data_IF_568153843855
#
_entry.id   IF_568153843855
#
_cell.length_a   1.000
_cell.length_b   1.000
_cell.length_c   1.000
_cell.angle_alpha   90.00
_cell.angle_beta   90.00
_cell.angle_gamma   90.00
#
_symmetry.space_group_name_H-M   'P 1'
#
loop_
_entity.id
_entity.type
_entity.pdbx_description
1 polymer ?
#
# COMPACT_ATOMS: atom_id res chain seq x y z
N UNK A 1 -30.74 -6.08 -11.04
CA UNK A 1 -29.90 -6.91 -10.05
C UNK A 1 -28.66 -6.59 -10.22
N UNK A 2 -27.86 -6.28 -11.16
CA UNK A 2 -26.81 -6.02 -11.09
C UNK A 2 -26.11 -4.43 -9.97
N UNK A 3 -27.21 -3.67 -9.83
CA UNK A 3 -26.95 -2.57 -9.08
C UNK A 3 -26.87 -3.01 -7.69
N UNK A 4 -27.69 -3.66 -7.11
CA UNK A 4 -27.85 -4.31 -5.62
C UNK A 4 -26.44 -5.16 -5.24
N UNK A 5 -26.32 -5.83 -6.18
CA UNK A 5 -24.58 -6.66 -5.89
C UNK A 5 -23.68 -5.64 -5.65
N UNK A 6 -23.25 -4.81 -6.79
CA UNK A 6 -22.50 -4.04 -6.46
C UNK A 6 -22.25 -2.88 -5.55
N UNK A 7 -23.76 -2.14 -4.84
CA UNK A 7 -23.65 -1.58 -3.90
C UNK A 7 -23.83 -2.42 -2.54
N UNK A 8 -23.74 -3.72 -2.91
CA UNK A 8 -23.70 -4.63 -1.23
C UNK A 8 -21.82 -5.03 -1.48
N UNK A 9 -21.02 -5.41 -2.35
CA UNK A 9 -19.85 -5.44 -2.24
C UNK A 9 -18.97 -4.03 -2.31
N UNK A 10 -19.35 -3.10 -2.68
CA UNK A 10 -18.96 -1.64 -2.40
C UNK A 10 -19.03 -1.51 -0.65
N UNK A 11 -20.12 -2.04 -0.07
CA UNK A 11 -20.55 -2.03 1.66
C UNK A 11 -19.25 -2.27 1.99
N UNK A 12 -18.96 -4.05 1.61
CA UNK A 12 -18.33 -5.25 2.25
C UNK A 12 -16.99 -4.81 2.03
N UNK A 13 -16.28 -3.80 1.07
CA UNK A 13 -15.05 -3.20 0.66
C UNK A 13 -15.01 -2.17 1.33
N UNK A 14 -15.68 -1.33 1.19
CA UNK A 14 -15.40 -0.16 1.77
C UNK A 14 -15.63 0.20 2.64
N UNK A 15 -16.36 -0.36 3.94
CA UNK A 15 -16.87 -0.67 5.38
C UNK A 15 -16.51 -1.63 6.30
N UNK A 16 -17.39 -2.70 5.44
CA UNK A 16 -17.34 -3.87 7.00
C UNK A 16 -15.59 -4.26 6.88
N UNK A 17 -15.23 -4.69 5.74
CA UNK A 17 -13.68 -5.19 5.46
C UNK A 17 -12.84 -3.88 6.28
N UNK A 18 -12.34 -2.88 6.19
CA UNK A 18 -11.78 -1.70 6.85
C UNK A 18 -11.99 -1.77 8.61
N UNK A 19 -13.14 -1.93 8.83
CA UNK A 19 -13.88 -1.66 10.13
C UNK A 19 -13.41 -3.40 10.75
N UNK A 20 -13.36 -4.65 10.70
CA UNK A 20 -12.63 -5.75 10.54
C UNK A 20 -11.26 -5.66 10.94
N UNK A 21 -10.49 -5.12 9.72
CA UNK A 21 -9.13 -4.71 9.90
C UNK A 21 -8.61 -3.80 11.13
N UNK A 22 -9.52 -2.96 11.30
CA UNK A 22 -9.39 -2.07 12.76
C UNK A 22 -9.54 -2.72 13.86
N UNK A 23 -10.32 -3.70 14.10
CA UNK A 23 -10.58 -4.65 15.37
C UNK A 23 -9.92 -5.75 15.13
N UNK A 24 -9.04 -6.23 13.98
CA UNK A 24 -7.63 -7.24 14.03
C UNK A 24 -6.68 -6.31 14.55
N UNK A 25 -6.68 -5.29 13.92
CA UNK A 25 -5.30 -4.18 14.32
C UNK A 25 -5.40 -4.14 16.08
N UNK A 26 -6.37 -3.95 16.86
CA UNK A 26 -6.40 -3.18 17.55
C UNK A 26 -5.96 -4.42 18.79
N UNK A 27 -6.98 -6.00 18.38
CA UNK A 27 -6.43 -7.10 19.15
C UNK A 27 -4.57 -7.30 19.00
N UNK A 28 -4.10 -6.78 17.77
CA UNK A 28 -2.80 -7.28 18.07
C UNK A 28 -2.18 -6.12 18.40
N UNK A 29 -2.42 -4.95 18.77
CA UNK A 29 -1.53 -4.26 19.77
C UNK A 29 -0.61 -2.94 18.11
N UNK A 30 -1.25 -3.44 16.72
CA UNK A 30 -0.86 -2.64 15.52
C UNK A 30 -1.75 -1.16 15.14
N UNK A 31 -1.43 -0.25 16.25
CA UNK A 31 -2.44 0.85 16.03
C UNK A 31 -1.81 1.79 14.75
N UNK A 32 -1.23 1.65 14.77
CA UNK A 32 -0.75 2.18 12.81
C UNK A 32 -2.24 1.75 12.12
N UNK A 33 -2.35 -0.04 11.98
CA UNK A 33 -3.11 -0.19 11.02
C UNK A 33 -4.85 0.10 11.48
N UNK A 34 -5.02 0.27 12.61
CA UNK A 34 -6.14 0.50 13.04
C UNK A 34 -6.42 1.97 12.93
N UNK A 35 -5.72 3.14 13.26
CA UNK A 35 -5.14 4.76 12.93
C UNK A 35 -5.60 4.95 11.19
N UNK A 36 -5.37 4.10 10.64
CA UNK A 36 -5.12 4.12 8.56
C UNK A 36 -6.51 3.73 8.84
N UNK A 37 -7.25 2.50 9.60
CA UNK A 37 -8.36 2.03 8.81
C UNK A 37 -9.59 2.81 9.09
N UNK A 38 -9.36 3.32 10.42
CA UNK A 38 -10.23 4.33 11.20
C UNK A 38 -10.55 5.51 10.27
N UNK A 39 -9.06 6.29 9.65
CA UNK A 39 -9.11 6.90 8.59
C UNK A 39 -9.79 7.15 7.91
N UNK A 40 -9.53 5.81 6.82
CA UNK A 40 -10.68 5.09 5.59
C UNK A 40 -12.12 5.00 6.01
N UNK A 41 -12.50 5.16 6.86
CA UNK A 41 -13.87 4.56 7.41
C UNK A 41 -14.29 6.35 7.23
N UNK A 42 -13.68 7.09 8.05
CA UNK A 42 -14.24 8.05 8.42
C UNK A 42 -14.12 9.02 6.66
N UNK A 43 -13.26 8.84 6.14
CA UNK A 43 -13.24 9.35 4.57
C UNK A 43 -14.18 8.36 3.59
N UNK A 44 -14.62 7.46 3.32
CA UNK A 44 -15.82 6.82 3.02
C UNK A 44 -16.98 7.12 3.43
N UNK A 45 -17.19 7.00 4.88
CA UNK A 45 -18.47 7.26 5.53
C UNK A 45 -18.71 8.88 5.52
N UNK A 46 -18.21 9.46 6.30
CA UNK A 46 -18.44 10.91 6.52
C UNK A 46 -17.73 11.94 5.06
N UNK A 47 -16.70 11.71 4.84
CA UNK A 47 -16.94 13.14 3.67
C UNK A 47 -17.44 12.77 2.67
N UNK A 48 -17.02 11.11 1.80
CA UNK A 48 -18.03 10.94 0.84
C UNK A 48 -19.47 11.06 0.59
N UNK A 49 -20.36 10.64 1.92
CA UNK A 49 -21.41 10.47 1.94
C UNK A 49 -22.04 12.31 2.70
N UNK A 50 -21.52 12.79 3.26
CA UNK A 50 -21.84 14.42 3.89
C UNK A 50 -21.16 15.31 3.34
N UNK A 51 -19.83 15.55 3.19
CA UNK A 51 -19.08 16.61 3.10
C UNK A 51 -19.15 16.55 1.42
N UNK A 52 -18.30 15.64 0.85
CA UNK A 52 -18.72 16.03 -0.86
C UNK A 52 -20.18 16.10 -1.61
N UNK A 53 -20.90 15.92 -0.85
CA UNK A 53 -22.47 15.92 -1.74
C UNK A 53 -22.71 17.63 -1.55
N UNK A 54 -22.39 17.52 0.04
CA UNK A 54 -22.93 19.35 0.60
C UNK A 54 -21.69 20.49 0.02
N UNK A 55 -20.58 19.97 -0.05
CA UNK A 55 -19.60 20.98 -0.81
C UNK A 55 -19.22 21.20 -2.18
N UNK A 56 -19.19 19.61 -2.46
CA UNK A 56 -19.62 19.50 -4.05
C UNK A 56 -20.74 20.33 -4.32
N UNK A 57 -21.68 20.32 -3.83
CA UNK A 57 -23.29 20.59 -4.76
C UNK A 57 -22.73 22.57 -4.94
N UNK A 58 -21.62 23.06 -3.74
CA UNK A 58 -21.60 24.15 -3.86
C UNK A 58 -20.42 24.69 -4.81
N UNK A 59 -19.45 24.13 -5.06
CA UNK A 59 -18.16 24.19 -6.00
C UNK A 59 -18.91 23.46 -7.31
N UNK A 60 -19.07 22.62 -7.38
CA UNK A 60 -19.74 22.08 -8.70
C UNK A 60 -20.59 22.94 -9.59
N UNK A 61 -21.23 24.32 -8.98
CA UNK A 61 -21.87 24.98 -9.57
C UNK A 61 -21.32 26.15 -10.17
N UNK A 62 -19.74 25.98 -9.31
CA UNK A 62 -18.98 27.11 -9.80
C UNK A 62 -18.19 26.63 -11.18
N UNK A 63 -17.36 25.55 -11.13
CA UNK A 63 -16.35 24.57 -12.17
C UNK A 63 -16.60 23.05 -11.57
N UNK A 64 -17.68 22.36 -12.41
CA UNK A 64 -17.05 20.95 -12.00
C UNK A 64 -15.62 20.66 -12.52
N UNK A 65 -14.96 21.04 -13.17
CA UNK A 65 -13.07 20.77 -13.15
C UNK A 65 -12.63 21.51 -12.25
N UNK A 66 -13.04 22.30 -11.50
CA UNK A 66 -12.30 22.59 -9.98
C UNK A 66 -12.50 21.69 -9.11
N UNK A 67 -13.64 21.51 -9.05
CA UNK A 67 -14.10 20.42 -8.30
C UNK A 67 -13.74 19.09 -8.80
N UNK A 68 -13.29 18.30 -9.50
CA UNK A 68 -12.65 17.36 -9.77
C UNK A 68 -11.31 17.16 -8.83
N UNK A 69 -10.38 18.69 -10.14
CA UNK A 69 -9.41 18.51 -9.21
C UNK A 69 -9.22 18.23 -7.90
N UNK A 70 -9.87 19.26 -6.75
CA UNK A 70 -10.25 19.48 -5.37
C UNK A 70 -10.14 17.58 -4.60
N UNK A 71 -11.18 17.13 -5.64
CA UNK A 71 -11.95 16.21 -4.99
C UNK A 71 -10.95 14.97 -5.10
N UNK A 72 -9.88 14.81 -5.99
CA UNK A 72 -8.53 14.08 -6.46
C UNK A 72 -7.34 14.72 -5.26
N UNK A 73 -7.36 15.67 -5.38
CA UNK A 73 -6.52 15.74 -4.62
C UNK A 73 -6.80 15.64 -2.96
N UNK A 74 -7.58 15.81 -2.63
CA UNK A 74 -8.64 15.00 -1.42
C UNK A 74 -8.43 14.09 -1.02
N UNK A 75 -8.67 13.05 -2.27
CA UNK A 75 -8.37 10.93 -1.95
C UNK A 75 -6.92 10.99 -2.08
N UNK A 76 -5.76 11.39 -2.96
CA UNK A 76 -4.22 11.71 -2.53
C UNK A 76 -4.36 12.07 -1.04
N UNK A 77 -4.64 13.07 -0.29
CA UNK A 77 -3.88 13.32 0.70
C UNK A 77 -4.55 12.24 1.78
N UNK A 78 -5.93 12.27 2.42
CA UNK A 78 -6.95 11.50 3.15
C UNK A 78 -6.35 9.95 3.09
N UNK A 79 -6.56 9.33 1.84
CA UNK A 79 -6.64 8.14 1.53
C UNK A 79 -5.32 6.98 1.40
N UNK A 80 -4.10 7.88 0.75
CA UNK A 80 -2.72 7.76 0.43
C UNK A 80 -2.23 7.26 2.29
N UNK A 81 -1.99 5.90 2.01
CA UNK A 81 -1.37 5.65 3.73
C UNK A 81 -0.23 6.36 3.67
N UNK A 82 0.10 7.55 4.68
CA UNK A 82 1.45 7.83 5.47
C UNK A 82 2.30 6.92 5.78
N UNK A 83 1.55 5.61 5.97
CA UNK A 83 2.13 4.71 6.17
C UNK A 83 3.15 4.28 5.44
N UNK A 84 4.17 4.11 6.13
CA UNK A 84 5.37 3.64 5.27
C UNK A 84 5.88 2.31 5.54
N UNK A 85 4.25 1.59 4.81
CA UNK A 85 4.06 -0.26 5.20
C UNK A 85 5.31 -0.96 3.70
N UNK A 86 5.31 -0.37 2.80
CA UNK A 86 6.85 -0.47 2.03
C UNK A 86 8.22 -0.89 2.94
N UNK A 87 8.45 0.03 3.72
CA UNK A 87 9.49 0.27 4.75
C UNK A 87 9.26 -0.88 5.92
N UNK A 88 8.01 -0.79 6.35
CA UNK A 88 7.57 -2.05 7.64
C UNK A 88 7.76 -3.56 6.88
N UNK A 89 7.51 -3.92 5.50
CA UNK A 89 7.51 -5.28 4.73
C UNK A 89 9.00 -5.07 4.37
N UNK A 90 9.80 -4.15 3.83
CA UNK A 90 11.36 -4.16 3.68
C UNK A 90 12.19 -4.30 5.24
N UNK A 91 11.43 -3.48 6.21
CA UNK A 91 12.37 -4.39 7.23
C UNK A 91 12.09 -5.63 7.74
N UNK A 92 10.69 -6.41 7.64
CA UNK A 92 10.37 -7.62 7.78
C UNK A 92 10.92 -8.77 6.73
N UNK A 93 11.22 -8.29 5.95
CA UNK A 93 11.74 -8.73 4.41
C UNK A 93 13.36 -9.10 4.77
N UNK A 94 13.61 -8.04 5.00
CA UNK A 94 15.37 -7.61 5.31
C UNK A 94 15.73 -8.71 6.17
N UNK A 95 14.81 -8.28 7.80
CA UNK A 95 15.05 -9.04 9.21
C UNK A 95 14.89 -10.82 8.62
N UNK A 96 13.69 -11.29 7.99
CA UNK A 96 13.59 -12.61 7.24
C UNK A 96 15.30 -12.92 6.70
N UNK A 97 15.74 -12.30 5.80
CA UNK A 97 17.18 -12.43 4.76
C UNK A 97 17.57 -12.58 5.50
N UNK A 98 18.49 -11.50 6.48
CA UNK A 98 19.68 -10.95 7.60
C UNK A 98 19.35 -12.72 8.56
N UNK A 99 18.11 -13.44 9.10
CA UNK A 99 17.58 -14.48 9.79
C UNK A 99 18.27 -15.83 9.16
N UNK A 100 17.83 -15.75 7.98
CA UNK A 100 17.58 -17.10 7.09
C UNK A 100 19.06 -17.48 6.74
N UNK A 101 20.04 -16.67 6.86
CA UNK A 101 21.10 -16.55 6.00
C UNK A 101 21.54 -17.12 4.16
N UNK A 102 19.94 -16.61 4.15
CA UNK A 102 20.33 -16.48 2.57
C UNK A 102 20.79 -16.27 1.69
N UNK A 103 21.45 -14.71 2.07
CA UNK A 103 22.25 -14.05 1.87
C UNK A 103 23.85 -14.92 1.56
N UNK A 104 24.14 -15.45 2.71
CA UNK A 104 25.25 -16.19 2.59
C UNK A 104 25.32 -17.61 1.96
N UNK A 105 24.02 -18.41 1.80
CA UNK A 105 23.97 -19.01 0.62
C UNK A 105 23.81 -18.54 -0.60
N UNK A 106 22.66 -17.69 -0.86
CA UNK A 106 23.49 -16.93 -2.03
C UNK A 106 24.80 -16.69 -2.45
N UNK A 107 25.51 -15.82 -1.71
CA UNK A 107 26.60 -15.39 -2.02
C UNK A 107 27.69 -17.07 -2.12
N UNK A 108 27.56 -17.44 -1.38
CA UNK A 108 28.64 -19.29 -1.18
C UNK A 108 28.12 -20.03 -2.41
N UNK A 109 26.90 -20.05 -3.01
CA UNK A 109 26.55 -21.25 -3.74
C UNK A 109 26.37 -20.28 -5.71
N UNK A 110 25.65 -18.95 -5.22
CA UNK A 110 25.55 -18.44 -6.59
C UNK A 110 26.58 -17.01 -6.84
N UNK A 111 27.01 -16.48 -6.07
CA UNK A 111 27.90 -15.35 -6.65
C UNK A 111 29.33 -15.78 -6.50
N UNK A 112 29.68 -16.80 -5.86
CA UNK A 112 30.90 -16.96 -5.70
C UNK A 112 31.66 -17.93 -7.17
N UNK A 113 30.82 -18.50 -7.05
CA UNK A 113 30.38 -19.56 -8.47
C UNK A 113 31.05 -18.94 -9.85
N UNK A 114 30.17 -17.80 -10.13
CA UNK A 114 29.66 -16.94 -11.36
C UNK A 114 31.35 -16.33 -11.34
N UNK A 115 31.56 -15.23 -10.19
CA UNK A 115 32.62 -14.97 -9.99
C UNK A 115 33.94 -15.50 -10.45
N UNK A 116 33.87 -16.67 -10.16
CA UNK A 116 34.99 -17.10 -10.20
C UNK A 116 34.89 -17.53 -11.80
N UNK A 117 33.96 -18.13 -12.16
CA UNK A 117 33.57 -18.80 -13.53
C UNK A 117 34.18 -17.24 -14.71
N UNK A 118 33.26 -15.82 -14.40
CA UNK A 118 33.76 -14.83 -14.80
C UNK A 118 35.48 -14.55 -14.90
N UNK A 119 36.10 -14.78 -14.12
CA UNK A 119 37.63 -14.25 -13.42
C UNK A 119 38.27 -14.92 -14.55
N UNK A 120 37.70 -16.56 -14.61
CA UNK A 120 38.73 -17.56 -15.35
C UNK A 120 38.68 -16.96 -16.95
N UNK A 121 37.30 -16.15 -17.26
CA UNK A 121 37.18 -15.56 -18.96
C UNK A 121 38.24 -14.50 -19.04
N UNK A 122 37.87 -13.57 -18.16
CA UNK A 122 38.54 -12.49 -18.17
C UNK A 122 39.97 -13.25 -18.63
N UNK A 123 40.77 -13.42 -17.04
CA UNK A 123 42.03 -14.27 -17.19
C UNK A 123 42.13 -14.54 -19.03
N UNK A 124 41.44 -15.49 -19.39
CA UNK A 124 41.51 -16.16 -20.70
C UNK A 124 41.59 -15.09 -21.61
N UNK A 125 40.63 -14.27 -21.80
CA UNK A 125 40.58 -12.81 -22.27
C UNK A 125 42.39 -12.21 -22.57
N UNK A 126 42.43 -11.98 -21.19
CA UNK A 126 44.11 -11.33 -20.78
C UNK A 126 45.48 -11.85 -21.51
N UNK A 127 44.90 -13.16 -21.69
CA UNK A 127 46.81 -13.87 -22.30
C UNK A 127 46.26 -14.33 -23.79
N UNK A 128 44.89 -13.98 -24.34
CA UNK A 128 45.37 -13.60 -26.32
C UNK A 128 45.70 -12.73 -26.23
#
# INVERSE_FOLDING_TARGET
MFGALFKVIIFVLGYLLPVVLSFHGWKNKKYEMVEYYLKYVYFFVVFENVVTPSLGALIYKISSFIWCIIHLALYFILIIPKFNYLNTIYDKLSKVNSQNNVTLYINKYIVNPLNDKVNKIVKKLKTM
#
